data_IF_855085241908
#
_entry.id   IF_855085241908
#
_cell.length_a   1.000
_cell.length_b   1.000
_cell.length_c   1.000
_cell.angle_alpha   90.00
_cell.angle_beta   90.00
_cell.angle_gamma   90.00
#
_symmetry.space_group_name_H-M   'P 1'
#
loop_
_entity.id
_entity.type
_entity.pdbx_description
1 polymer ?
#
# COMPACT_ATOMS: atom_id res chain seq x y z
N UNK A 1 8.60 -44.37 -63.83
CA UNK A 1 9.11 -43.18 -63.74
C UNK A 1 9.20 -42.67 -62.58
N UNK A 2 10.84 -42.19 -62.28
CA UNK A 2 11.79 -42.53 -60.75
C UNK A 2 12.02 -41.12 -59.98
N UNK A 3 12.78 -41.22 -59.30
CA UNK A 3 13.07 -39.93 -58.13
C UNK A 3 14.45 -41.19 -57.10
N UNK A 4 15.18 -41.68 -57.68
CA UNK A 4 16.12 -42.03 -56.85
C UNK A 4 16.98 -40.94 -56.21
N UNK A 5 16.97 -40.80 -54.79
CA UNK A 5 18.11 -41.67 -54.51
C UNK A 5 19.76 -40.58 -54.38
N UNK A 6 20.45 -40.33 -53.50
CA UNK A 6 21.79 -40.29 -53.60
C UNK A 6 22.35 -39.51 -52.66
N UNK A 7 23.59 -39.22 -51.72
CA UNK A 7 24.28 -38.79 -50.98
C UNK A 7 23.80 -38.20 -49.61
N UNK A 8 23.74 -38.96 -48.35
CA UNK A 8 25.26 -38.97 -47.71
C UNK A 8 25.95 -38.14 -47.55
N UNK A 9 26.03 -37.42 -46.30
CA UNK A 9 26.88 -36.95 -45.40
C UNK A 9 26.44 -36.40 -44.33
N UNK A 10 25.91 -36.76 -43.16
CA UNK A 10 26.66 -37.01 -42.30
C UNK A 10 27.25 -35.71 -41.14
N UNK A 11 26.78 -35.45 -39.97
CA UNK A 11 27.90 -34.87 -39.20
C UNK A 11 28.54 -33.48 -38.94
N UNK A 12 28.12 -32.92 -37.88
CA UNK A 12 28.41 -32.76 -36.54
C UNK A 12 27.94 -31.54 -35.63
N UNK A 13 27.93 -31.44 -34.12
CA UNK A 13 27.29 -30.64 -33.61
C UNK A 13 25.89 -31.29 -32.75
N UNK A 14 25.43 -32.51 -32.79
CA UNK A 14 24.56 -32.82 -31.87
C UNK A 14 25.15 -32.85 -30.00
N UNK A 15 26.28 -32.62 -30.33
CA UNK A 15 27.06 -32.82 -28.30
C UNK A 15 27.47 -31.73 -28.27
N UNK A 16 26.56 -30.90 -27.04
CA UNK A 16 26.81 -29.94 -26.86
C UNK A 16 25.96 -29.40 -25.96
N UNK A 17 24.97 -29.76 -25.51
CA UNK A 17 23.53 -28.98 -24.96
C UNK A 17 22.61 -29.64 -24.17
N UNK A 18 23.08 -30.97 -24.00
CA UNK A 18 22.31 -31.66 -23.24
C UNK A 18 22.42 -31.39 -21.72
N UNK A 19 23.49 -30.79 -21.08
CA UNK A 19 23.18 -30.14 -19.91
C UNK A 19 22.33 -28.88 -19.44
N UNK A 20 21.34 -28.11 -20.70
CA UNK A 20 20.54 -27.71 -20.33
C UNK A 20 19.53 -27.76 -20.17
N UNK A 21 18.49 -28.79 -20.00
CA UNK A 21 17.33 -29.52 -19.72
C UNK A 21 16.58 -29.55 -18.68
N UNK A 22 18.03 -30.24 -17.68
CA UNK A 22 17.77 -31.09 -16.64
C UNK A 22 17.71 -30.19 -15.03
N UNK A 23 18.84 -28.94 -15.05
CA UNK A 23 18.55 -27.92 -14.36
C UNK A 23 17.31 -27.11 -14.84
N UNK A 24 16.73 -26.82 -15.52
CA UNK A 24 15.52 -25.93 -16.10
C UNK A 24 14.17 -26.03 -15.53
N UNK A 25 14.00 -27.61 -15.21
CA UNK A 25 12.96 -28.54 -14.38
C UNK A 25 13.21 -28.23 -13.17
N UNK A 26 14.17 -28.05 -12.08
CA UNK A 26 14.60 -28.72 -10.84
C UNK A 26 14.56 -26.47 -10.60
N UNK A 27 15.33 -25.88 -11.47
CA UNK A 27 15.15 -24.41 -11.01
C UNK A 27 13.56 -24.09 -11.06
N UNK A 28 12.59 -24.65 -12.18
CA UNK A 28 11.28 -24.22 -12.13
C UNK A 28 10.47 -25.24 -10.59
N UNK A 29 11.31 -26.05 -10.26
CA UNK A 29 10.00 -26.28 -8.82
C UNK A 29 10.86 -25.84 -7.98
N UNK A 30 12.43 -25.54 -7.51
CA UNK A 30 12.72 -24.43 -6.97
C UNK A 30 12.44 -22.95 -6.80
N UNK A 31 11.70 -22.26 -7.82
CA UNK A 31 11.03 -21.10 -7.92
C UNK A 31 9.82 -21.32 -8.26
N UNK A 32 9.11 -22.04 -7.75
CA UNK A 32 7.51 -22.46 -7.41
C UNK A 32 7.35 -22.59 -5.95
N UNK A 33 8.85 -22.97 -5.10
CA UNK A 33 8.49 -23.01 -3.70
C UNK A 33 8.77 -22.19 -3.70
N UNK A 34 10.08 -21.30 -3.72
CA UNK A 34 10.20 -20.20 -2.99
C UNK A 34 8.92 -19.06 -3.56
N UNK A 35 8.76 -18.98 -4.66
CA UNK A 35 7.22 -18.24 -4.85
C UNK A 35 5.86 -18.45 -3.63
N UNK A 36 5.91 -19.88 -3.58
CA UNK A 36 5.03 -20.20 -2.24
C UNK A 36 5.05 -19.55 -1.39
N UNK A 37 6.56 -19.66 -0.76
CA UNK A 37 7.22 -19.08 0.68
C UNK A 37 6.79 -17.49 0.36
N UNK A 38 7.30 -16.78 -0.41
CA UNK A 38 7.38 -15.31 -0.99
C UNK A 38 6.05 -15.23 -0.84
N UNK A 39 5.04 -15.88 -1.05
CA UNK A 39 3.38 -15.67 -1.03
C UNK A 39 3.31 -15.72 0.49
N UNK A 40 3.68 -16.56 1.29
CA UNK A 40 2.83 -16.78 2.36
C UNK A 40 3.72 -15.67 3.69
N UNK A 41 5.15 -15.65 3.11
CA UNK A 41 5.90 -14.46 3.65
C UNK A 41 4.80 -13.05 3.83
N UNK A 42 4.73 -12.68 2.77
CA UNK A 42 3.87 -11.48 2.03
C UNK A 42 2.66 -10.94 2.71
N UNK A 43 1.74 -12.76 2.71
CA UNK A 43 0.14 -12.65 3.44
C UNK A 43 0.42 -12.50 4.79
N UNK A 44 1.29 -13.12 5.33
CA UNK A 44 1.42 -12.77 6.91
C UNK A 44 1.92 -11.13 7.61
N UNK A 45 2.54 -10.62 6.22
CA UNK A 45 3.11 -9.26 6.44
C UNK A 45 2.10 -8.41 6.46
N UNK A 46 1.52 -8.45 5.59
CA UNK A 46 0.12 -7.96 5.14
C UNK A 46 -0.98 -8.06 6.04
N UNK A 47 -1.05 -9.19 6.76
CA UNK A 47 -2.23 -9.29 8.03
C UNK A 47 -2.08 -8.55 9.17
N UNK A 48 -0.12 -8.76 9.58
CA UNK A 48 -0.21 -7.73 10.86
C UNK A 48 0.15 -6.47 10.45
N UNK A 49 0.05 -5.98 9.27
CA UNK A 49 -0.11 -4.75 9.39
C UNK A 49 -1.94 -3.86 9.70
N UNK A 50 -2.40 -4.60 9.21
CA UNK A 50 -4.24 -4.74 9.33
C UNK A 50 -4.55 -4.47 11.06
N UNK A 51 -3.73 -4.60 11.86
CA UNK A 51 -4.35 -4.78 13.59
C UNK A 51 -4.05 -3.62 13.91
N UNK A 52 -3.52 -2.71 13.72
CA UNK A 52 -2.77 -1.36 14.08
C UNK A 52 -4.13 -1.27 14.46
N UNK A 53 -4.65 -0.90 16.00
CA UNK A 53 -6.15 -0.68 16.53
C UNK A 53 -6.11 0.71 15.58
N UNK A 54 -7.45 1.45 15.20
CA UNK A 54 -7.32 2.82 14.99
C UNK A 54 -7.37 3.63 16.53
N UNK A 55 -6.32 4.58 16.48
CA UNK A 55 -5.94 5.93 17.55
C UNK A 55 -7.64 6.37 17.90
N UNK A 56 -7.82 6.23 19.13
CA UNK A 56 -9.12 7.17 19.45
C UNK A 56 -9.46 8.01 18.98
N UNK A 57 -10.40 8.67 17.84
CA UNK A 57 -10.89 9.86 17.49
C UNK A 57 -11.01 10.65 18.50
N UNK A 58 -10.40 12.01 18.80
CA UNK A 58 -10.64 12.63 19.78
C UNK A 58 -12.30 12.74 19.37
N UNK A 59 -12.93 13.49 20.75
CA UNK A 59 -14.68 13.45 20.25
C UNK A 59 -14.43 15.12 19.87
N UNK A 60 -15.23 15.00 18.46
CA UNK A 60 -15.25 16.72 18.10
C UNK A 60 -15.92 17.49 18.83
N UNK A 61 -16.25 18.63 18.85
CA UNK A 61 -17.15 19.75 19.96
C UNK A 61 -18.39 19.66 19.72
N UNK A 62 -18.97 19.36 20.58
CA UNK A 62 -20.11 19.28 20.43
C UNK A 62 -21.21 19.88 19.84
N UNK A 63 -22.36 20.78 19.37
CA UNK A 63 -22.93 21.98 18.83
C UNK A 63 -22.81 22.78 20.21
N UNK A 64 -23.56 22.24 21.26
CA UNK A 64 -23.64 22.63 22.83
C UNK A 64 -22.14 23.41 22.79
N UNK A 65 -21.37 22.78 23.11
CA UNK A 65 -19.65 23.06 23.31
C UNK A 65 -19.19 24.50 22.19
N UNK A 66 -19.90 24.38 20.92
CA UNK A 66 -19.36 25.52 20.45
C UNK A 66 -20.48 26.89 20.43
N UNK A 67 -21.69 26.42 20.94
CA UNK A 67 -22.50 27.67 21.71
C UNK A 67 -21.83 28.23 22.69
N UNK A 68 -21.54 27.14 23.98
CA UNK A 68 -20.94 27.81 24.97
C UNK A 68 -19.61 28.58 24.57
N UNK A 69 -18.68 28.70 23.53
CA UNK A 69 -17.55 28.98 23.32
C UNK A 69 -17.79 30.51 22.63
N UNK A 70 -19.16 30.55 22.07
CA UNK A 70 -19.27 31.88 21.14
C UNK A 70 -20.03 32.60 22.34
N UNK A 71 -20.18 32.28 23.10
CA UNK A 71 -21.08 32.61 24.82
C UNK A 71 -19.73 33.53 25.38
N UNK A 72 -19.02 33.09 25.63
CA UNK A 72 -17.52 32.97 26.54
C UNK A 72 -16.77 34.07 25.35
N UNK A 73 -16.81 34.09 24.76
CA UNK A 73 -16.36 35.11 23.73
C UNK A 73 -16.69 36.35 23.79
N UNK A 74 -18.00 36.15 23.71
CA UNK A 74 -18.69 37.75 23.68
C UNK A 74 -18.88 38.20 25.19
N UNK A 75 -18.52 37.33 26.31
CA UNK A 75 -18.03 38.01 27.59
C UNK A 75 -17.04 38.49 27.40
N UNK A 76 -16.00 37.86 26.93
CA UNK A 76 -14.33 38.52 26.77
C UNK A 76 -14.53 39.79 25.86
N UNK A 77 -15.41 39.81 25.10
CA UNK A 77 -15.04 41.39 24.30
C UNK A 77 -16.09 42.31 25.12
N UNK A 78 -16.88 42.04 25.79
CA UNK A 78 -17.75 42.72 26.85
C UNK A 78 -16.66 43.44 28.05
N UNK A 79 -15.49 42.25 28.67
CA UNK A 79 -14.46 43.02 29.37
C UNK A 79 -13.95 43.41 28.72
N UNK A 80 -13.99 44.00 27.01
CA UNK A 80 -12.67 44.53 26.73
C UNK A 80 -11.34 43.90 26.81
N UNK A 81 -11.15 42.15 26.83
CA UNK A 81 -10.28 41.86 27.00
C UNK A 81 -9.93 41.18 25.12
N UNK A 82 -10.97 41.02 24.91
CA UNK A 82 -10.99 40.65 23.34
C UNK A 82 -11.41 42.23 22.66
N UNK A 83 -10.72 42.56 21.37
CA UNK A 83 -11.03 43.69 20.61
C UNK A 83 -11.78 42.55 19.67
N UNK A 84 -12.52 43.58 18.75
CA UNK A 84 -13.70 43.60 17.28
C UNK A 84 -13.24 42.50 16.68
N UNK A 85 -11.77 42.81 16.18
CA UNK A 85 -11.16 41.74 15.13
C UNK A 85 -11.15 40.51 15.61
N UNK A 86 -10.44 40.20 17.11
CA UNK A 86 -10.35 39.28 17.51
C UNK A 86 -11.59 37.95 17.57
N UNK A 87 -12.71 39.06 18.08
CA UNK A 87 -13.64 38.38 18.21
C UNK A 87 -14.40 37.77 17.02
N UNK A 88 -14.28 38.45 15.87
CA UNK A 88 -14.72 38.23 14.52
C UNK A 88 -14.02 36.78 14.33
N UNK A 89 -12.49 36.73 14.37
CA UNK A 89 -11.73 35.78 13.68
C UNK A 89 -12.33 34.54 14.26
N UNK A 90 -12.25 34.36 15.75
CA UNK A 90 -12.67 33.23 16.53
C UNK A 90 -14.06 32.65 16.21
N UNK A 91 -14.80 34.15 15.95
CA UNK A 91 -16.37 33.29 15.78
C UNK A 91 -16.13 32.77 14.45
N UNK A 92 -15.42 32.88 13.39
CA UNK A 92 -15.25 32.68 12.03
C UNK A 92 -14.83 31.19 12.30
N UNK A 93 -13.36 31.09 12.90
CA UNK A 93 -12.98 30.06 13.48
C UNK A 93 -13.94 28.63 13.68
N UNK A 94 -14.64 28.80 14.46
CA UNK A 94 -15.79 28.20 15.43
C UNK A 94 -17.35 27.43 14.47
N UNK A 95 -17.25 28.55 13.25
CA UNK A 95 -18.49 28.14 12.32
C UNK A 95 -18.06 27.50 11.37
N UNK A 96 -16.63 27.26 10.97
CA UNK A 96 -15.97 27.07 9.64
C UNK A 96 -15.77 25.29 10.22
#
# INVERSE_FOLDING_TARGET
MPGLLRGIARTAVVAGTASGVAGRVHHRQDQKWAKQEAEQYEQQQAAAAQQAPPAPAAPAPSSASTIDQLKELGELKAQGILTEQEFAEQKAKLLS
#
